data_IF_151054763274
#
_entry.id   IF_151054763274
#
_cell.length_a   1.000
_cell.length_b   1.000
_cell.length_c   1.000
_cell.angle_alpha   90.00
_cell.angle_beta   90.00
_cell.angle_gamma   90.00
#
_symmetry.space_group_name_H-M   'P 1'
#
loop_
_entity.id
_entity.type
_entity.pdbx_description
1 polymer ?
#
# COMPACT_ATOMS: atom_id res chain seq x y z
N UNK A 1 55.89 -25.37 -37.29
CA UNK A 1 54.48 -25.32 -37.11
C UNK A 1 54.23 -25.07 -35.13
N UNK A 2 54.06 -24.24 -35.47
CA UNK A 2 53.54 -23.99 -33.68
C UNK A 2 51.61 -23.27 -33.56
N UNK A 3 51.11 -24.49 -33.02
CA UNK A 3 49.56 -23.16 -33.03
C UNK A 3 49.60 -23.04 -31.52
N UNK A 4 49.41 -21.84 -31.78
CA UNK A 4 48.96 -21.01 -30.35
C UNK A 4 47.24 -21.47 -30.22
N UNK A 5 47.36 -22.81 -28.87
CA UNK A 5 45.70 -22.29 -28.41
C UNK A 5 45.47 -20.98 -28.00
N UNK A 6 44.36 -20.65 -28.63
CA UNK A 6 43.84 -19.29 -28.26
C UNK A 6 42.39 -19.58 -26.98
N UNK A 7 42.98 -19.78 -25.42
CA UNK A 7 41.71 -19.92 -24.49
C UNK A 7 41.11 -18.71 -24.30
N UNK A 8 39.59 -19.33 -24.64
CA UNK A 8 38.80 -17.49 -24.61
C UNK A 8 38.14 -18.22 -23.61
N UNK A 9 38.22 -17.78 -22.42
CA UNK A 9 37.57 -17.54 -21.27
C UNK A 9 36.10 -16.29 -21.52
N UNK A 10 35.22 -16.94 -21.42
CA UNK A 10 33.84 -16.48 -21.06
C UNK A 10 33.48 -15.85 -19.72
N UNK A 11 33.58 -14.82 -19.38
CA UNK A 11 32.67 -14.55 -18.06
C UNK A 11 31.63 -14.06 -18.30
N UNK A 12 30.42 -14.98 -18.31
CA UNK A 12 29.18 -14.51 -17.91
C UNK A 12 28.79 -13.81 -16.33
N UNK A 13 28.40 -12.35 -16.74
CA UNK A 13 27.93 -11.62 -15.64
C UNK A 13 26.58 -11.56 -15.43
N UNK A 14 26.40 -12.45 -14.13
CA UNK A 14 25.12 -12.61 -13.82
C UNK A 14 24.59 -11.25 -13.22
N UNK A 15 24.08 -9.84 -13.83
CA UNK A 15 24.06 -8.97 -13.26
C UNK A 15 22.13 -9.48 -12.63
N UNK A 16 22.59 -9.02 -11.30
CA UNK A 16 21.34 -9.40 -10.41
C UNK A 16 20.71 -7.86 -10.71
N UNK A 17 19.65 -7.44 -11.40
CA UNK A 17 18.67 -6.96 -11.35
C UNK A 17 17.93 -6.51 -9.85
N UNK A 18 18.71 -5.59 -8.64
CA UNK A 18 17.80 -4.92 -7.45
C UNK A 18 16.74 -4.34 -8.31
N UNK A 19 15.63 -5.24 -8.00
CA UNK A 19 13.89 -4.64 -8.27
C UNK A 19 13.72 -4.42 -6.69
N UNK A 20 13.85 -2.39 -6.77
CA UNK A 20 13.80 -1.97 -5.52
C UNK A 20 11.80 -1.31 -5.36
N UNK A 21 11.04 -1.75 -6.75
CA UNK A 21 9.98 -1.14 -6.61
C UNK A 21 9.35 -2.20 -6.53
N UNK A 22 8.01 -2.10 -5.81
CA UNK A 22 7.07 -3.53 -5.59
C UNK A 22 5.38 -3.00 -6.40
N UNK A 23 4.89 -4.09 -6.53
CA UNK A 23 3.17 -3.88 -6.64
C UNK A 23 2.08 -4.90 -5.35
N UNK A 24 1.40 -4.11 -4.47
CA UNK A 24 0.83 -5.06 -3.97
C UNK A 24 -0.67 -5.68 -5.09
N UNK A 25 -0.49 -6.85 -5.16
CA UNK A 25 -1.15 -7.68 -6.20
C UNK A 25 -2.32 -8.84 -6.10
N UNK A 26 -1.95 -9.04 -4.75
CA UNK A 26 -2.65 -10.29 -4.43
C UNK A 26 -3.37 -10.11 -2.97
N UNK A 27 -4.41 -10.47 -2.47
CA UNK A 27 -4.47 -10.62 -1.24
C UNK A 27 -4.90 -11.89 -0.77
N UNK A 28 -4.85 -12.80 0.96
CA UNK A 28 -5.10 -13.69 1.39
C UNK A 28 -6.26 -13.45 2.42
N UNK A 29 -7.25 -13.92 2.22
CA UNK A 29 -8.75 -13.87 3.07
C UNK A 29 -9.06 -15.44 4.07
N UNK A 30 -8.70 -14.54 5.29
CA UNK A 30 -8.17 -15.94 6.27
C UNK A 30 -7.58 -17.28 6.06
N UNK A 31 -6.17 -16.44 5.48
CA UNK A 31 -5.48 -17.45 4.68
C UNK A 31 -5.01 -18.19 3.49
N UNK A 32 -6.72 -18.16 2.67
CA UNK A 32 -6.54 -18.00 1.64
C UNK A 32 -6.52 -17.17 -0.02
N UNK A 33 -5.23 -17.42 -0.39
CA UNK A 33 -4.66 -16.08 -1.60
C UNK A 33 -5.40 -16.66 -2.79
N UNK A 34 -5.26 -15.26 -2.88
CA UNK A 34 -5.84 -14.68 -4.72
C UNK A 34 -5.10 -15.25 -5.90
N UNK A 35 -5.72 -15.27 -6.67
CA UNK A 35 -5.15 -14.79 -8.25
C UNK A 35 -4.54 -14.09 -8.55
N UNK A 36 -3.36 -13.43 -9.10
CA UNK A 36 -2.51 -12.03 -9.38
C UNK A 36 -4.16 -11.19 -9.82
N UNK A 37 -4.02 -9.88 -8.91
CA UNK A 37 -5.18 -9.02 -9.80
C UNK A 37 -6.80 -9.05 -10.04
N UNK A 38 -6.84 -10.63 -8.92
CA UNK A 38 -8.03 -11.23 -9.08
C UNK A 38 -8.93 -10.28 -8.42
N UNK A 39 -8.64 -9.71 -6.80
CA UNK A 39 -9.37 -8.86 -6.70
C UNK A 39 -8.77 -7.75 -6.10
N UNK A 40 -7.46 -7.38 -6.67
CA UNK A 40 -7.05 -6.16 -7.13
C UNK A 40 -7.16 -5.53 -8.28
N UNK A 41 -6.82 -3.84 -8.35
CA UNK A 41 -7.55 -3.60 -9.23
C UNK A 41 -6.04 -3.43 -9.99
N UNK A 42 -6.19 -3.48 -10.96
CA UNK A 42 -4.35 -3.56 -11.64
C UNK A 42 -4.55 -2.16 -12.25
N UNK A 43 -3.18 -1.99 -12.34
CA UNK A 43 -2.45 -0.24 -12.50
C UNK A 43 -1.88 -0.45 -13.83
N UNK A 44 -1.48 0.82 -14.46
CA UNK A 44 -0.92 0.45 -15.73
C UNK A 44 0.78 1.14 -15.86
N UNK A 45 0.86 2.15 -14.44
CA UNK A 45 2.31 2.38 -14.51
C UNK A 45 3.82 1.34 -13.84
N UNK A 46 2.83 -0.15 -13.52
CA UNK A 46 3.89 -1.40 -13.45
C UNK A 46 4.18 -0.92 -11.61
N UNK A 47 5.27 -0.64 -11.73
CA UNK A 47 5.84 -0.71 -10.10
C UNK A 47 6.36 1.00 -10.28
N UNK A 48 6.00 1.67 -10.85
CA UNK A 48 6.91 3.02 -10.86
C UNK A 48 5.75 4.02 -9.61
N UNK A 49 6.15 4.72 -8.60
CA UNK A 49 5.19 5.25 -7.52
C UNK A 49 4.45 6.47 -8.42
N UNK A 50 3.36 7.13 -7.29
CA UNK A 50 3.00 8.09 -7.89
C UNK A 50 3.59 9.15 -6.71
N UNK A 51 4.50 10.44 -7.28
CA UNK A 51 4.90 11.10 -6.45
C UNK A 51 4.17 12.69 -6.69
N UNK A 52 3.24 12.88 -7.18
CA UNK A 52 2.40 14.19 -7.40
C UNK A 52 1.35 13.58 -6.27
N UNK A 53 1.22 14.71 -5.64
CA UNK A 53 0.37 14.83 -4.00
C UNK A 53 -1.21 15.31 -4.71
N UNK A 54 -1.11 16.02 -5.84
CA UNK A 54 -2.13 16.35 -6.30
C UNK A 54 -3.07 15.20 -6.89
N UNK A 55 -2.33 14.35 -7.16
CA UNK A 55 -3.00 13.38 -8.44
C UNK A 55 -3.78 12.54 -8.17
N UNK A 56 -5.01 12.45 -8.68
CA UNK A 56 -6.46 11.76 -8.12
C UNK A 56 -5.72 9.77 -8.31
N UNK A 57 -4.89 9.71 -8.72
CA UNK A 57 -4.55 8.08 -8.90
C UNK A 57 -3.91 7.57 -7.81
N UNK A 58 -3.95 8.45 -6.66
CA UNK A 58 -3.21 8.34 -5.16
C UNK A 58 -4.94 7.47 -4.14
N UNK A 59 -5.84 7.59 -4.96
CA UNK A 59 -6.17 6.35 -4.43
C UNK A 59 -6.91 5.15 -4.92
N UNK A 60 -6.00 4.84 -6.08
CA UNK A 60 -6.22 3.67 -6.31
C UNK A 60 -5.17 2.86 -7.18
N UNK A 61 -4.09 4.08 -7.67
CA UNK A 61 -2.78 3.98 -8.34
C UNK A 61 -3.38 3.70 -9.93
N UNK A 62 -2.50 4.32 -11.27
CA UNK A 62 -2.91 4.90 -12.11
C UNK A 62 -3.41 4.06 -12.81
N UNK A 63 -4.77 4.41 -13.77
CA UNK A 63 -4.98 3.77 -14.65
C UNK A 63 -6.12 2.14 -14.01
N UNK A 64 -6.29 2.42 -12.33
CA UNK A 64 -7.12 1.46 -11.79
C UNK A 64 -7.94 2.02 -11.07
N UNK A 65 -8.26 3.49 -11.06
CA UNK A 65 -9.68 3.98 -10.62
C UNK A 65 -10.39 4.01 -11.29
N UNK A 66 -10.47 3.72 -12.76
CA UNK A 66 -11.44 3.64 -13.17
C UNK A 66 -11.80 2.19 -13.82
N UNK A 67 -10.70 1.48 -14.39
CA UNK A 67 -10.64 -0.02 -15.06
C UNK A 67 -11.02 -0.88 -13.64
N UNK A 68 -12.55 -1.27 -13.71
CA UNK A 68 -12.91 -2.53 -13.05
C UNK A 68 -13.44 -4.08 -13.95
N UNK A 69 -12.68 -3.40 -15.01
CA UNK A 69 -12.98 -5.14 -16.02
C UNK A 69 -12.26 -5.76 -15.38
N UNK A 70 -12.67 -6.86 -14.91
CA UNK A 70 -12.24 -8.29 -14.84
C UNK A 70 -12.05 -8.25 -13.20
N UNK A 71 -11.94 -7.67 -12.43
CA UNK A 71 -11.21 -7.65 -10.91
C UNK A 71 -13.04 -7.85 -10.28
N UNK A 72 -12.85 -8.92 -9.23
CA UNK A 72 -13.87 -9.56 -8.33
C UNK A 72 -13.91 -8.86 -7.38
N UNK A 73 -15.96 -8.49 -6.61
CA UNK A 73 -15.34 -8.31 -5.38
C UNK A 73 -15.68 -9.53 -4.24
N UNK A 74 -14.46 -9.29 -3.29
CA UNK A 74 -14.60 -10.29 -2.30
C UNK A 74 -15.68 -10.41 -1.37
N UNK A 75 -16.17 -11.02 -0.76
CA UNK A 75 -17.12 -11.61 0.37
C UNK A 75 -15.93 -11.67 1.68
N UNK A 76 -16.20 -10.13 2.51
CA UNK A 76 -15.37 -10.80 4.10
C UNK A 76 -16.29 -10.42 5.06
N UNK A 77 -15.84 -10.55 5.94
CA UNK A 77 -16.43 -10.63 7.70
C UNK A 77 -15.49 -9.68 8.03
N UNK A 78 -16.60 -8.92 8.53
CA UNK A 78 -15.97 -7.74 9.87
C UNK A 78 -15.42 -8.72 10.58
N UNK A 79 -14.01 -8.00 11.05
CA UNK A 79 -13.43 -9.02 11.80
C UNK A 79 -12.74 -10.09 11.70
N UNK A 80 -12.44 -10.45 10.50
CA UNK A 80 -11.62 -11.09 9.57
C UNK A 80 -10.29 -10.32 9.56
N UNK A 81 -9.08 -11.24 9.07
CA UNK A 81 -7.69 -11.15 8.73
C UNK A 81 -7.70 -11.18 7.21
N UNK A 82 -7.38 -9.95 6.88
CA UNK A 82 -6.49 -9.52 5.13
C UNK A 82 -5.22 -9.88 5.32
N UNK A 83 -4.66 -10.76 4.45
CA UNK A 83 -3.07 -10.35 3.99
C UNK A 83 -3.17 -9.52 3.00
N UNK A 84 -2.34 -8.43 2.65
CA UNK A 84 -2.07 -7.80 1.82
C UNK A 84 -0.95 -8.55 1.40
N UNK A 85 -0.58 -8.62 -0.24
CA UNK A 85 0.72 -9.54 -0.43
C UNK A 85 1.23 -8.55 -1.82
N UNK A 86 2.29 -8.37 -2.09
CA UNK A 86 3.41 -7.75 -2.96
C UNK A 86 4.41 -8.99 -3.69
N UNK A 87 4.51 -8.45 -4.88
CA UNK A 87 5.09 -9.13 -6.01
C UNK A 87 6.79 -9.66 -5.37
N UNK A 88 7.37 -8.93 -4.42
CA UNK A 88 8.32 -8.48 -4.04
C UNK A 88 8.47 -7.95 -2.73
N UNK A 89 10.00 -8.23 -1.83
CA UNK A 89 9.79 -7.58 -0.74
C UNK A 89 9.43 -6.12 -0.95
N UNK A 90 9.12 -5.11 0.29
CA UNK A 90 9.23 -3.78 0.21
C UNK A 90 10.87 -3.44 0.68
N UNK A 91 11.30 -3.13 -0.14
CA UNK A 91 12.64 -2.48 0.39
C UNK A 91 12.67 -1.30 0.95
N UNK A 92 11.90 -0.03 0.44
CA UNK A 92 12.60 1.22 0.75
C UNK A 92 11.81 1.40 2.25
N UNK A 93 12.12 2.33 3.14
CA UNK A 93 12.19 2.82 4.38
C UNK A 93 10.64 3.74 4.22
N UNK A 94 9.88 4.01 4.98
CA UNK A 94 8.63 4.36 4.78
C UNK A 94 7.17 3.40 5.26
N UNK A 95 6.50 4.61 5.87
CA UNK A 95 4.82 3.56 6.17
C UNK A 95 4.48 3.08 5.61
N UNK A 96 3.85 2.27 6.18
CA UNK A 96 2.21 1.38 5.21
C UNK A 96 1.32 1.57 6.05
N UNK A 97 -0.34 2.05 5.27
CA UNK A 97 -1.18 2.02 5.91
C UNK A 97 -2.14 1.74 5.24
N UNK A 98 -3.31 0.96 5.99
CA UNK A 98 -4.63 0.71 5.05
C UNK A 98 -5.87 1.73 5.40
N UNK A 99 -6.61 1.69 4.60
CA UNK A 99 -7.47 2.25 4.50
C UNK A 99 -8.71 2.11 3.82
N UNK A 100 -10.16 2.18 4.37
CA UNK A 100 -11.20 1.94 3.76
C UNK A 100 -12.08 3.42 3.41
N UNK A 101 -12.80 2.69 2.37
CA UNK A 101 -14.14 3.99 2.46
C UNK A 101 -15.33 3.06 1.64
N UNK A 102 -16.56 3.36 2.47
CA UNK A 102 -17.91 2.88 1.84
C UNK A 102 -18.26 3.25 0.00
N UNK A 103 -18.78 2.13 -0.49
CA UNK A 103 -19.15 3.10 -1.56
C UNK A 103 -21.01 2.04 -1.78
N UNK A 104 -21.34 2.85 -2.93
CA UNK A 104 -22.97 2.14 -3.55
C UNK A 104 -22.30 0.86 -4.07
N UNK A 105 -21.38 0.70 -5.25
CA UNK A 105 -20.73 -0.42 -5.88
C UNK A 105 -19.29 -0.39 -6.07
N UNK A 106 -18.42 -1.25 -5.10
CA UNK A 106 -17.21 -1.48 -5.40
C UNK A 106 -16.28 -1.98 -6.69
N UNK A 107 -17.80 -2.08 -7.83
CA UNK A 107 -16.94 -2.87 -8.90
C UNK A 107 -17.21 -1.03 -10.32
N UNK A 108 -17.84 -0.57 -9.28
CA UNK A 108 -17.83 1.04 -10.29
C UNK A 108 -17.51 2.21 -9.83
N UNK A 109 -17.22 2.09 -8.24
CA UNK A 109 -16.41 3.48 -7.79
C UNK A 109 -15.04 3.77 -8.11
N UNK A 110 -15.08 5.15 -8.04
CA UNK A 110 -13.58 5.53 -8.22
C UNK A 110 -12.56 6.23 -6.86
N UNK A 111 -13.18 5.87 -5.94
CA UNK A 111 -12.48 6.29 -4.77
C UNK A 111 -12.70 7.39 -4.02
N UNK A 112 -13.54 8.54 -5.04
CA UNK A 112 -13.89 10.02 -4.53
C UNK A 112 -14.89 9.87 -3.64
N UNK A 113 -15.01 9.07 -3.00
CA UNK A 113 -15.84 9.41 -1.28
C UNK A 113 -14.52 9.05 -0.34
N UNK A 114 -15.41 10.01 1.12
CA UNK A 114 -14.67 10.06 2.77
C UNK A 114 -13.87 8.34 2.49
N UNK A 115 -12.57 8.80 2.99
CA UNK A 115 -11.74 7.24 3.40
C UNK A 115 -11.35 7.42 4.76
N UNK A 116 -11.53 6.30 5.54
CA UNK A 116 -10.94 6.10 7.11
C UNK A 116 -9.80 4.91 7.17
N UNK A 117 -8.85 5.41 7.82
CA UNK A 117 -7.45 4.98 8.24
C UNK A 117 -8.36 3.41 9.30
N UNK A 118 -7.36 2.33 8.85
CA UNK A 118 -7.74 1.36 9.84
C UNK A 118 -6.67 0.56 10.30
N UNK A 119 -5.42 0.65 9.86
CA UNK A 119 -3.65 0.44 9.85
C UNK A 119 -2.96 1.51 9.56
N UNK A 120 -2.07 1.67 10.63
CA UNK A 120 -1.22 1.81 10.02
C UNK A 120 0.17 1.32 10.51
N UNK A 121 1.52 0.86 9.72
CA UNK A 121 2.62 0.50 10.42
C UNK A 121 3.72 1.58 10.48
N UNK A 122 4.26 1.86 11.32
CA UNK A 122 5.32 2.54 11.61
C UNK A 122 6.63 2.48 11.93
N UNK A 123 7.70 3.04 12.35
CA UNK A 123 8.71 2.98 12.29
C UNK A 123 8.82 2.33 14.13
N UNK A 124 9.83 1.82 14.19
CA UNK A 124 9.65 1.14 15.96
C UNK A 124 11.26 1.95 16.34
N UNK A 125 11.21 3.02 17.01
CA UNK A 125 11.80 4.37 18.15
C UNK A 125 12.48 3.17 18.85
N UNK A 126 14.24 2.63 18.68
CA UNK A 126 15.10 2.19 19.58
C UNK A 126 16.32 3.45 19.69
N UNK A 127 17.35 3.02 21.02
CA UNK A 127 18.25 3.80 21.09
C UNK A 127 19.04 4.57 19.62
N UNK A 128 19.21 3.60 18.79
CA UNK A 128 19.81 3.51 17.52
C UNK A 128 19.17 4.87 16.23
N UNK A 129 17.75 4.25 16.66
CA UNK A 129 16.74 5.53 16.00
C UNK A 129 15.38 4.82 15.47
N UNK A 130 14.92 4.78 14.62
CA UNK A 130 13.60 4.52 14.13
C UNK A 130 13.98 3.22 13.02
N UNK A 131 13.59 2.31 13.54
CA UNK A 131 13.69 0.76 12.80
C UNK A 131 12.34 0.51 12.16
N UNK A 132 12.26 0.18 10.61
CA UNK A 132 11.26 0.31 9.38
C UNK A 132 11.12 -1.40 9.34
N UNK A 133 10.88 -2.16 10.52
CA UNK A 133 10.62 -3.91 10.53
C UNK A 133 9.60 -4.67 9.64
N UNK A 134 8.84 -3.56 9.05
CA UNK A 134 7.82 -4.49 7.61
C UNK A 134 8.84 -3.84 6.60
N UNK A 135 10.05 -3.65 6.36
CA UNK A 135 10.98 -4.10 5.24
C UNK A 135 11.55 -4.97 5.00
N UNK A 136 11.88 -5.87 3.74
CA UNK A 136 11.74 -7.07 3.61
C UNK A 136 11.25 -7.74 3.60
N UNK A 137 9.32 -7.21 4.09
CA UNK A 137 8.57 -8.38 3.87
C UNK A 137 7.72 -8.25 2.97
N UNK A 138 6.62 -9.56 2.65
CA UNK A 138 5.71 -9.23 1.20
C UNK A 138 4.56 -9.75 1.54
N UNK A 139 4.36 -9.60 2.95
CA UNK A 139 2.98 -9.78 3.60
C UNK A 139 2.55 -9.09 4.88
N UNK A 140 1.45 -8.60 4.36
CA UNK A 140 0.99 -7.23 5.32
C UNK A 140 -0.65 -7.70 5.87
N UNK A 141 -0.56 -7.93 7.64
CA UNK A 141 -2.28 -8.36 7.47
C UNK A 141 -3.00 -6.92 8.05
N UNK A 142 -4.15 -7.11 8.06
CA UNK A 142 -5.35 -6.31 8.46
C UNK A 142 -6.35 -6.58 9.17
N UNK A 143 -6.71 -6.27 10.32
CA UNK A 143 -7.68 -6.86 10.40
C UNK A 143 -9.35 -5.73 9.83
N UNK A 144 -9.93 -6.38 9.23
CA UNK A 144 -11.33 -5.45 9.37
C UNK A 144 -12.34 -4.75 9.94
N UNK A 145 -12.35 -3.76 10.89
CA UNK A 145 -12.76 -3.57 12.03
C UNK A 145 -14.30 -4.34 12.04
N UNK A 146 -14.25 -4.61 13.45
CA UNK A 146 -15.52 -6.24 13.85
C UNK A 146 -16.70 -5.15 13.93
N UNK A 147 -17.02 -3.98 14.24
CA UNK A 147 -18.00 -2.93 14.56
C UNK A 147 -18.46 -2.45 12.93
N UNK A 148 -17.32 -2.81 11.51
CA UNK A 148 -17.54 -1.46 10.72
C UNK A 148 -19.10 -2.22 10.23
N UNK A 149 -19.99 -1.49 9.55
CA UNK A 149 -21.02 -1.97 8.91
C UNK A 149 -21.11 -2.18 7.62
N UNK A 150 -21.85 -3.64 7.63
CA UNK A 150 -21.63 -4.55 6.56
C UNK A 150 -22.20 -3.78 5.03
N UNK A 151 -21.52 -3.69 3.80
CA UNK A 151 -22.09 -3.09 2.80
C UNK A 151 -20.42 -3.13 1.94
N UNK A 152 -20.97 -2.37 0.57
CA UNK A 152 -20.00 -2.61 0.01
C UNK A 152 -18.59 -1.49 0.48
N UNK A 153 -17.42 -1.67 -0.04
CA UNK A 153 -16.31 -1.27 0.64
C UNK A 153 -14.71 -1.11 -0.74
N UNK A 154 -14.69 0.10 -0.97
CA UNK A 154 -13.19 -0.68 -1.16
C UNK A 154 -12.20 -0.09 -0.13
N UNK A 155 -10.94 -1.50 -0.29
CA UNK A 155 -10.01 -1.31 0.91
C UNK A 155 -8.71 -0.91 -0.06
N UNK A 156 -7.92 0.04 0.82
CA UNK A 156 -6.92 0.40 -0.09
C UNK A 156 -5.54 0.11 0.73
N UNK A 157 -4.38 -0.17 0.28
CA UNK A 157 -3.31 -0.20 0.80
C UNK A 157 -2.15 0.99 0.13
N UNK A 158 -1.30 1.51 1.17
CA UNK A 158 0.08 2.33 0.46
C UNK A 158 1.11 2.22 1.27
N UNK A 159 1.91 2.28 0.54
CA UNK A 159 3.21 2.42 1.43
C UNK A 159 3.79 3.30 0.60
N UNK A 160 4.54 4.29 1.78
CA UNK A 160 5.41 5.96 1.10
C UNK A 160 6.92 5.49 1.36
N UNK A 161 7.27 5.46 0.32
CA UNK A 161 8.85 5.49 -0.05
C UNK A 161 9.02 7.20 0.44
N UNK A 162 10.30 7.38 1.61
CA UNK A 162 10.79 8.66 2.04
C UNK A 162 12.19 8.45 2.22
N UNK A 163 12.95 7.73 1.77
CA UNK A 163 14.42 7.54 1.40
C UNK A 163 15.07 8.51 0.85
N UNK A 164 14.83 9.81 0.16
CA UNK A 164 15.34 10.60 0.09
C UNK A 164 14.72 11.83 0.96
N UNK A 165 15.71 12.26 2.05
CA UNK A 165 15.73 13.01 2.83
C UNK A 165 15.29 14.79 1.79
N UNK A 166 13.78 15.27 2.05
CA UNK A 166 13.49 16.50 1.60
C UNK A 166 12.65 16.12 0.16
N UNK A 167 13.17 15.17 -0.05
CA UNK A 167 12.88 14.90 -1.48
C UNK A 167 11.25 14.46 -1.35
N UNK A 168 11.14 14.14 -3.00
CA UNK A 168 9.03 13.86 -2.91
C UNK A 168 8.88 12.33 -2.50
N UNK A 169 7.91 12.64 -2.01
CA UNK A 169 7.87 10.98 -1.34
C UNK A 169 7.06 9.88 -2.39
N UNK A 170 7.42 8.89 -2.37
CA UNK A 170 6.88 8.03 -3.48
C UNK A 170 6.06 7.27 -3.20
N UNK A 171 4.65 7.14 -3.51
CA UNK A 171 3.37 6.10 -3.26
C UNK A 171 3.50 5.28 -4.07
N UNK A 172 3.34 3.97 -3.08
CA UNK A 172 3.07 2.61 -4.11
C UNK A 172 1.75 1.76 -3.38
N UNK A 173 0.65 2.27 -4.07
CA UNK A 173 -0.85 1.78 -3.56
C UNK A 173 -1.43 1.32 -4.67
N UNK A 174 -2.99 0.37 -4.04
CA UNK A 174 -3.52 -0.68 -4.50
C UNK A 174 -4.74 -0.82 -3.86
N UNK A 175 -5.72 -0.73 -4.46
CA UNK A 175 -7.55 -0.91 -4.05
C UNK A 175 -7.77 -2.27 -4.35
N UNK A 176 -8.66 -3.16 -3.50
CA UNK A 176 -9.71 -4.04 -3.15
C UNK A 176 -10.67 -3.97 -3.60
N UNK A 177 -11.55 -4.72 -3.95
CA UNK A 177 -13.22 -4.61 -3.80
C UNK A 177 -13.92 -5.71 -2.83
N UNK A 178 -14.52 -4.99 -1.86
CA UNK A 178 -15.00 -5.48 -0.67
C UNK A 178 -16.49 -5.48 -0.60
N UNK A 179 -16.96 -6.51 -0.28
CA UNK A 179 -18.43 -6.86 0.07
C UNK A 179 -18.31 -7.04 1.74
N UNK A 180 -17.89 -6.39 2.35
CA UNK A 180 -18.63 -6.84 4.22
C UNK A 180 -19.29 -7.25 4.23
N UNK A 181 -19.56 -8.24 5.20
CA UNK A 181 -20.83 -8.77 5.60
C UNK A 181 -20.22 -9.25 7.10
N UNK A 182 -21.56 -8.80 8.18
CA UNK A 182 -21.49 -8.80 9.44
C UNK A 182 -22.51 -8.15 10.34
N UNK A 183 -22.46 -8.11 11.72
CA UNK A 183 -23.43 -7.79 12.52
C UNK A 183 -23.16 -6.40 12.66
N UNK A 184 -21.50 -5.52 12.78
CA UNK A 184 -21.62 -4.50 12.69
C UNK A 184 -22.53 -3.31 12.20
N UNK A 185 -22.74 -2.36 12.91
CA UNK A 185 -23.34 -1.26 12.20
C UNK A 185 -22.75 -0.01 12.41
N UNK A 186 -21.46 0.45 12.52
CA UNK A 186 -20.92 1.34 12.88
C UNK A 186 -20.24 1.81 11.67
N UNK A 187 -20.02 3.22 11.51
CA UNK A 187 -19.04 4.10 10.95
C UNK A 187 -18.34 5.15 10.92
N UNK A 188 -17.07 5.10 10.98
CA UNK A 188 -16.19 6.42 11.55
C UNK A 188 -16.97 7.73 11.73
N UNK A 189 -16.70 8.09 12.85
CA UNK A 189 -17.17 9.57 13.22
C UNK A 189 -16.18 10.24 11.73
N UNK A 190 -16.42 11.89 11.57
CA UNK A 190 -16.33 12.68 10.87
C UNK A 190 -14.57 13.30 10.82
N UNK A 191 -14.30 12.84 12.11
CA UNK A 191 -13.05 13.67 13.00
C UNK A 191 -11.98 12.30 12.29
N UNK A 192 -12.09 11.00 11.31
CA UNK A 192 -11.76 9.86 11.14
C UNK A 192 -11.89 9.92 9.36
N UNK A 193 -12.29 10.72 8.81
CA UNK A 193 -12.99 10.56 7.56
C UNK A 193 -11.63 12.02 7.07
N UNK A 194 -11.17 11.25 5.85
CA UNK A 194 -10.36 12.09 5.10
C UNK A 194 -10.59 11.40 3.78
N UNK A 195 -10.40 13.03 2.27
CA UNK A 195 -10.63 13.11 1.30
C UNK A 195 -8.62 12.48 0.46
N UNK A 196 -8.68 11.61 -0.53
CA UNK A 196 -7.58 11.13 -1.43
C UNK A 196 -7.63 11.95 -2.26
N UNK A 197 -6.97 13.10 -3.08
CA UNK A 197 -5.49 12.95 -2.39
C UNK A 197 -5.61 13.99 -1.07
N UNK A 198 -6.41 14.60 -1.11
CA UNK A 198 -6.58 15.88 -0.13
C UNK A 198 -5.97 16.06 1.30
N UNK A 199 -5.73 14.54 2.13
CA UNK A 199 -5.20 14.66 2.64
C UNK A 199 -3.52 14.31 2.73
N UNK A 200 -2.84 14.69 1.91
CA UNK A 200 -1.60 14.63 1.52
C UNK A 200 -1.00 16.07 1.05
N UNK A 201 -0.49 16.44 2.17
CA UNK A 201 0.19 18.25 1.72
C UNK A 201 1.22 17.49 1.73
N UNK A 202 2.10 18.59 0.71
CA UNK A 202 3.73 18.41 1.26
C UNK A 202 4.49 19.17 2.42
N UNK A 203 4.07 19.90 3.54
CA UNK A 203 4.01 20.60 4.57
C UNK A 203 3.98 19.22 5.76
N UNK A 204 3.63 18.22 5.18
CA UNK A 204 2.93 17.46 6.56
C UNK A 204 4.48 17.23 7.00
N UNK A 205 4.80 17.10 7.96
CA UNK A 205 5.91 16.84 8.68
C UNK A 205 6.62 15.50 8.59
N UNK A 206 6.22 14.40 8.26
CA UNK A 206 6.19 12.83 7.68
C UNK A 206 7.03 12.80 6.61
N UNK A 207 6.77 14.02 5.63
CA UNK A 207 7.86 14.22 4.14
C UNK A 207 8.59 14.87 3.91
N UNK A 208 8.95 15.78 5.18
CA UNK A 208 10.22 16.78 5.54
C UNK A 208 11.46 16.37 6.38
N UNK A 209 11.13 15.06 6.89
CA UNK A 209 12.08 14.94 8.10
C UNK A 209 13.01 13.85 7.43
N UNK A 210 14.40 13.93 8.06
CA UNK A 210 15.19 13.07 7.51
C UNK A 210 15.55 12.14 8.50
N UNK A 211 15.64 10.84 7.94
CA UNK A 211 14.83 9.80 8.65
C UNK A 211 16.56 8.77 9.19
N UNK A 212 17.68 8.92 8.56
CA UNK A 212 19.00 9.16 8.78
C UNK A 212 19.65 9.70 9.98
N UNK A 213 19.02 10.88 10.56
CA UNK A 213 19.65 11.64 11.44
C UNK A 213 18.65 11.81 12.29
N UNK A 214 18.58 11.68 13.56
CA UNK A 214 18.14 12.41 15.09
C UNK A 214 16.84 11.45 14.74
N UNK A 215 16.15 10.57 14.17
CA UNK A 215 15.01 10.35 13.85
C UNK A 215 14.85 9.54 15.02
N UNK A 216 13.56 9.91 15.61
CA UNK A 216 13.34 9.64 17.10
C UNK A 216 11.97 9.61 17.08
N UNK A 217 10.66 10.74 16.36
CA UNK A 217 9.95 10.26 16.42
C UNK A 217 9.39 10.43 14.95
N UNK A 218 7.71 9.90 14.59
CA UNK A 218 7.14 10.16 13.19
C UNK A 218 6.01 10.21 12.98
N UNK A 219 5.39 11.38 12.15
CA UNK A 219 3.79 11.46 12.43
C UNK A 219 3.46 10.62 10.79
N UNK A 220 2.63 9.49 10.85
CA UNK A 220 2.61 8.93 9.93
C UNK A 220 1.18 9.84 9.23
N UNK A 221 1.20 10.41 8.03
CA UNK A 221 0.14 10.90 6.94
C UNK A 221 -0.91 10.43 6.88
N UNK A 222 -2.06 11.29 6.81
CA UNK A 222 -3.49 10.57 6.23
C UNK A 222 -4.41 10.28 7.63
N UNK A 223 -4.11 10.72 8.40
CA UNK A 223 -5.07 11.18 9.74
C UNK A 223 -4.95 9.95 10.69
N UNK A 224 -5.89 10.03 11.71
CA UNK A 224 -5.51 8.63 12.60
C UNK A 224 -6.29 7.86 12.54
N UNK A 225 -6.03 6.41 12.82
CA UNK A 225 -6.28 5.41 12.63
C UNK A 225 -7.61 5.19 13.24
N UNK A 226 -9.08 4.51 12.78
CA UNK A 226 -10.17 4.69 13.53
C UNK A 226 -9.80 2.80 14.14
N UNK A 227 -11.06 2.67 14.98
CA UNK A 227 -10.85 1.34 15.57
C UNK A 227 -12.00 1.28 16.33
N UNK A 228 -12.75 -0.04 16.38
CA UNK A 228 -13.77 -0.34 17.24
C UNK A 228 -12.93 -0.44 18.43
#
# INVERSE_FOLDING_TARGET
MQAFLILSYVVATLLNAVRAHYVFSKIKVNGIESEEYEVIRRNTNGESPITDLEDPELRCNVGASNKVNGTKTVIVESGSNITWVTETYIYHPGPLSVFMTRVDNASTADGSTEWFKILDIGPKFTKRGGDWRHIQQSEFNVTVPPCLATGQYLMRIQHIAIHVPGGEPQFHVACAQMMVIGTGVDMPPKAYMVRIPEVFTRDHPGFNQNIFVNFKEYLIPGGNVWKC
#
